data_IF_832172804670
#
_entry.id   IF_832172804670
#
_cell.length_a   1.000
_cell.length_b   1.000
_cell.length_c   1.000
_cell.angle_alpha   90.00
_cell.angle_beta   90.00
_cell.angle_gamma   90.00
#
_symmetry.space_group_name_H-M   'P 1'
#
loop_
_entity.id
_entity.type
_entity.pdbx_description
1 polymer ?
#
# COMPACT_ATOMS: atom_id res chain seq x y z
N UNK A 1 -5.17 18.59 -18.04
CA UNK A 1 -4.25 18.46 -18.49
C UNK A 1 -4.35 18.04 -19.92
N UNK A 2 -3.41 18.71 -20.97
CA UNK A 2 -3.36 18.32 -22.31
C UNK A 2 -2.50 17.20 -22.36
N UNK A 3 -2.80 16.45 -23.39
CA UNK A 3 -1.74 15.55 -24.06
C UNK A 3 -1.49 15.25 -25.47
N UNK A 4 -0.71 15.06 -25.89
CA UNK A 4 -0.49 14.28 -27.31
C UNK A 4 -1.14 12.75 -27.49
N UNK A 5 -1.70 12.03 -28.50
CA UNK A 5 -2.19 10.60 -28.33
C UNK A 5 -0.48 10.26 -28.86
N UNK A 6 0.09 9.80 -27.60
CA UNK A 6 1.44 9.00 -27.30
C UNK A 6 1.52 8.36 -26.19
N UNK A 7 2.46 7.57 -25.50
CA UNK A 7 2.28 6.98 -24.49
C UNK A 7 3.17 8.41 -23.45
N UNK A 8 2.52 8.13 -22.08
CA UNK A 8 3.38 9.26 -20.77
C UNK A 8 3.50 8.46 -19.97
N UNK A 9 4.78 8.87 -19.44
CA UNK A 9 4.92 8.44 -18.22
C UNK A 9 4.98 9.14 -16.86
N UNK A 10 4.07 8.49 -15.75
CA UNK A 10 3.82 9.18 -14.71
C UNK A 10 3.67 8.76 -13.38
N UNK A 11 4.71 9.78 -12.54
CA UNK A 11 5.02 9.15 -11.23
C UNK A 11 4.15 9.66 -10.22
N UNK A 12 3.25 8.45 -9.61
CA UNK A 12 1.82 9.06 -8.95
C UNK A 12 2.19 8.72 -7.45
N UNK A 13 2.25 9.69 -6.50
CA UNK A 13 2.12 9.43 -5.15
C UNK A 13 0.79 9.41 -4.14
N UNK A 14 0.78 8.75 -3.96
CA UNK A 14 -0.79 9.05 -2.64
C UNK A 14 -0.32 9.86 -1.69
N UNK A 15 -0.26 10.89 -1.68
CA UNK A 15 0.47 11.80 -0.93
C UNK A 15 -0.88 12.83 0.46
N UNK A 16 -1.94 11.60 0.18
CA UNK A 16 -3.09 11.95 1.08
C UNK A 16 -2.88 11.47 2.56
N UNK A 17 -3.26 12.11 3.91
CA UNK A 17 -3.08 11.92 5.15
C UNK A 17 -3.67 10.62 5.16
N UNK A 18 -5.03 9.93 5.12
CA UNK A 18 -5.43 9.03 5.27
C UNK A 18 -6.05 8.21 3.90
N UNK A 19 -6.81 8.82 3.14
CA UNK A 19 -7.61 8.46 2.24
C UNK A 19 -6.56 7.46 0.59
N UNK A 20 -7.21 6.48 1.01
CA UNK A 20 -7.23 5.59 -0.42
C UNK A 20 -7.26 5.68 -1.93
N UNK A 21 -6.98 5.81 -2.37
CA UNK A 21 -6.76 5.91 -4.28
C UNK A 21 -7.02 4.62 -4.90
N UNK A 22 -8.31 4.68 -5.48
CA UNK A 22 -8.03 3.44 -6.18
C UNK A 22 -8.55 3.80 -8.09
N UNK A 23 -7.60 3.90 -8.53
CA UNK A 23 -7.35 4.92 -9.67
C UNK A 23 -7.76 3.77 -11.45
N UNK A 24 -8.42 4.42 -12.25
CA UNK A 24 -8.89 3.70 -13.15
C UNK A 24 -9.24 5.11 -14.51
N UNK A 25 -8.60 5.07 -15.50
CA UNK A 25 -8.54 6.11 -17.04
C UNK A 25 -10.29 5.69 -17.13
N UNK A 26 -11.36 6.42 -17.27
CA UNK A 26 -13.28 6.53 -17.61
C UNK A 26 -12.94 7.84 -18.72
N UNK A 27 -13.62 7.01 -20.20
CA UNK A 27 -13.95 8.37 -20.85
C UNK A 27 -14.61 9.49 -20.00
N UNK A 28 -14.81 10.63 -20.64
CA UNK A 28 -15.18 12.35 -20.32
C UNK A 28 -16.12 12.27 -21.29
N UNK A 29 -17.46 12.51 -21.06
CA UNK A 29 -18.31 12.99 -22.14
C UNK A 29 -18.07 14.67 -22.44
N UNK A 30 -18.91 15.41 -23.25
CA UNK A 30 -18.75 16.77 -23.79
C UNK A 30 -19.00 17.28 -22.49
N UNK A 31 -19.78 17.23 -21.21
CA UNK A 31 -19.67 18.26 -20.35
C UNK A 31 -18.49 17.54 -19.46
N UNK A 32 -17.85 16.86 -19.38
CA UNK A 32 -16.97 16.84 -18.98
C UNK A 32 -17.44 15.82 -17.59
N UNK A 33 -18.12 15.13 -18.02
CA UNK A 33 -18.34 13.77 -16.53
C UNK A 33 -18.75 12.20 -17.30
N UNK A 34 -17.81 11.67 -15.89
CA UNK A 34 -17.38 10.03 -16.78
C UNK A 34 -18.33 8.99 -17.12
N UNK A 35 -17.97 8.72 -17.67
CA UNK A 35 -18.52 7.41 -18.47
C UNK A 35 -17.87 6.20 -18.08
N UNK A 36 -18.83 5.47 -17.14
CA UNK A 36 -18.24 4.18 -16.23
C UNK A 36 -18.38 3.03 -16.68
N UNK A 37 -19.09 3.50 -17.76
CA UNK A 37 -19.74 2.01 -19.02
C UNK A 37 -18.45 2.21 -19.84
N UNK A 38 -17.60 2.98 -20.25
CA UNK A 38 -16.34 3.28 -21.43
C UNK A 38 -14.83 3.24 -20.36
N UNK A 39 -13.80 2.06 -20.64
CA UNK A 39 -12.61 2.00 -20.60
C UNK A 39 -12.16 3.00 -21.20
N UNK A 40 -11.40 3.66 -20.60
CA UNK A 40 -10.10 4.57 -20.87
C UNK A 40 -8.88 4.22 -21.20
N UNK A 41 -7.58 4.95 -21.96
CA UNK A 41 -6.29 4.21 -22.58
C UNK A 41 -5.37 3.43 -21.21
N UNK A 42 -4.87 2.11 -21.83
CA UNK A 42 -4.41 1.37 -21.15
C UNK A 42 -3.20 1.85 -19.87
N UNK A 43 -3.65 1.78 -18.72
CA UNK A 43 -2.98 1.45 -17.96
C UNK A 43 -1.60 0.45 -17.07
N UNK A 44 -0.49 1.58 -17.26
CA UNK A 44 0.76 0.07 -17.27
C UNK A 44 1.55 0.68 -16.04
N UNK A 45 1.37 -0.20 -15.05
CA UNK A 45 2.50 -0.34 -14.08
C UNK A 45 3.57 -0.82 -14.30
N UNK A 46 4.86 0.08 -14.04
CA UNK A 46 6.35 -0.27 -14.65
C UNK A 46 7.20 0.04 -13.21
N UNK A 47 6.73 0.63 -11.79
CA UNK A 47 7.04 0.44 -10.92
C UNK A 47 6.58 0.65 -9.71
N UNK A 48 6.74 0.44 -8.49
CA UNK A 48 6.37 0.31 -7.48
C UNK A 48 7.30 1.66 -6.64
N UNK A 49 7.07 1.22 -5.15
CA UNK A 49 7.65 2.30 -4.16
C UNK A 49 9.10 2.61 -4.40
N UNK A 50 9.96 1.41 -4.55
CA UNK A 50 11.38 1.12 -4.30
C UNK A 50 12.46 0.98 -5.75
N UNK A 51 11.37 1.14 -6.75
CA UNK A 51 11.79 0.90 -8.13
C UNK A 51 11.42 0.59 -9.63
N UNK A 52 11.78 0.05 -10.47
CA UNK A 52 11.21 -0.76 -11.67
C UNK A 52 10.81 -2.19 -10.99
N UNK A 53 9.56 -2.54 -11.68
CA UNK A 53 8.91 -3.99 -11.32
C UNK A 53 9.57 -5.12 -12.53
N UNK A 54 9.30 -5.91 -12.40
CA UNK A 54 10.50 -7.15 -13.02
C UNK A 54 9.81 -6.83 -14.94
N UNK A 55 8.68 -6.62 -14.85
CA UNK A 55 8.13 -6.48 -16.00
C UNK A 55 6.97 -5.36 -15.76
N UNK A 56 6.64 -4.73 -17.39
CA UNK A 56 5.24 -4.20 -17.56
C UNK A 56 4.11 -4.87 -16.73
N UNK A 57 3.01 -4.06 -15.68
CA UNK A 57 1.71 -4.87 -15.40
C UNK A 57 0.57 -4.14 -15.87
N UNK A 58 0.01 -4.51 -16.98
CA UNK A 58 -1.70 -3.86 -17.32
C UNK A 58 -2.40 -4.01 -16.16
N UNK A 59 -2.78 -3.10 -16.29
CA UNK A 59 -3.68 -2.59 -14.87
C UNK A 59 -5.24 -3.14 -15.59
N UNK A 60 -5.23 -2.41 -16.87
CA UNK A 60 -6.75 -2.61 -17.65
C UNK A 60 -7.37 -3.72 -18.19
N UNK A 61 -5.97 -4.34 -18.45
CA UNK A 61 -6.53 -6.00 -19.33
C UNK A 61 -7.57 -6.90 -19.00
N UNK A 62 -8.47 -6.83 -19.71
CA UNK A 62 -9.71 -7.65 -19.47
C UNK A 62 -10.47 -6.98 -18.44
N UNK A 63 -10.20 -6.11 -18.02
CA UNK A 63 -10.98 -5.18 -16.71
C UNK A 63 -12.67 -4.99 -17.71
N UNK A 64 -13.86 -4.81 -17.03
CA UNK A 64 -15.12 -4.52 -17.18
C UNK A 64 -15.23 -2.86 -16.44
N UNK A 65 -15.07 -1.97 -17.48
CA UNK A 65 -14.94 -0.50 -16.66
C UNK A 65 -15.97 -0.51 -15.87
N UNK A 66 -17.57 -0.93 -16.16
CA UNK A 66 -18.41 -1.30 -14.93
C UNK A 66 -18.66 -2.20 -13.79
N UNK A 67 -17.78 -3.41 -13.80
CA UNK A 67 -17.44 -3.60 -12.49
C UNK A 67 -16.56 -2.93 -11.49
N UNK A 68 -17.52 -2.29 -10.33
CA UNK A 68 -16.31 -1.08 -9.44
C UNK A 68 -15.17 -2.15 -8.61
N UNK A 69 -15.36 -3.49 -8.53
CA UNK A 69 -14.53 -4.51 -7.92
C UNK A 69 -13.25 -4.29 -9.07
N UNK A 70 -13.27 -4.20 -10.31
CA UNK A 70 -12.62 -4.49 -11.68
C UNK A 70 -11.30 -3.69 -11.05
N UNK A 71 -9.62 -5.02 -11.35
CA UNK A 71 -8.45 -3.86 -11.35
C UNK A 71 -8.37 -2.52 -11.61
N UNK A 72 -7.39 -1.62 -10.62
CA UNK A 72 -7.16 -0.70 -11.04
C UNK A 72 -6.17 -0.39 -10.20
N UNK A 73 -5.97 1.17 -10.44
CA UNK A 73 -4.40 0.82 -9.60
C UNK A 73 -4.17 1.71 -8.12
N UNK A 74 -4.66 0.67 -7.35
CA UNK A 74 -4.74 1.10 -5.87
C UNK A 74 -3.53 1.29 -4.61
N UNK A 75 -3.85 2.44 -4.53
CA UNK A 75 -2.32 2.87 -4.01
C UNK A 75 -3.01 3.53 -2.47
N UNK A 76 -2.46 3.07 -1.33
CA UNK A 76 -2.74 3.78 0.26
C UNK A 76 -1.89 4.87 0.26
N UNK A 77 -1.80 5.62 1.03
CA UNK A 77 -0.95 6.58 1.85
C UNK A 77 0.28 6.75 1.64
N UNK A 78 1.68 7.49 1.37
CA UNK A 78 2.87 6.83 0.52
C UNK A 78 3.40 5.83 -0.30
N UNK A 79 2.02 4.76 -0.79
CA UNK A 79 2.52 4.32 -1.72
C UNK A 79 2.78 5.43 -2.95
N UNK A 80 3.96 4.47 -4.11
CA UNK A 80 4.30 5.31 -4.94
C UNK A 80 4.04 3.97 -6.41
N UNK A 81 3.47 4.40 -7.18
CA UNK A 81 3.45 3.77 -8.69
C UNK A 81 4.13 4.71 -9.94
N UNK A 82 4.83 3.95 -10.36
CA UNK A 82 5.56 4.46 -11.75
C UNK A 82 4.58 3.98 -12.77
N UNK A 83 3.77 4.76 -13.70
CA UNK A 83 3.17 4.24 -14.85
C UNK A 83 3.17 4.46 -15.86
N UNK A 84 2.75 4.08 -17.29
CA UNK A 84 2.90 4.39 -18.45
C UNK A 84 1.16 4.57 -18.78
N UNK A 85 0.82 5.59 -19.48
CA UNK A 85 -0.72 5.49 -20.29
C UNK A 85 -0.10 5.52 -21.41
N UNK A 86 -0.96 4.91 -22.37
CA UNK A 86 -1.06 4.93 -23.91
C UNK A 86 -1.85 5.65 -24.29
N UNK A 87 -2.09 7.40 -24.74
CA UNK A 87 -3.01 7.96 -25.26
C UNK A 87 -2.92 7.59 -27.01
N UNK A 88 -2.15 6.41 -27.30
CA UNK A 88 -1.77 6.53 -28.78
C UNK A 88 -3.38 6.69 -29.89
N UNK A 89 -4.55 5.70 -29.20
CA UNK A 89 -5.48 5.44 -30.52
C UNK A 89 -6.54 6.76 -30.32
N UNK A 90 -6.27 7.80 -29.44
CA UNK A 90 -7.65 8.22 -28.51
C UNK A 90 -7.50 9.78 -28.95
N UNK A 91 -7.02 10.13 -30.01
CA UNK A 91 -6.68 11.49 -30.58
C UNK A 91 -8.78 11.99 -30.44
N UNK A 92 -8.47 13.31 -30.05
CA UNK A 92 -9.96 14.00 -29.55
C UNK A 92 -10.40 13.71 -28.71
N UNK A 93 -10.06 12.62 -28.02
CA UNK A 93 -11.26 11.99 -27.04
C UNK A 93 -10.68 12.69 -25.41
N UNK A 94 -11.23 12.70 -24.64
CA UNK A 94 -10.81 13.02 -22.89
C UNK A 94 -11.64 12.08 -21.77
N UNK A 95 -10.52 11.98 -21.07
CA UNK A 95 -11.08 10.56 -20.02
C UNK A 95 -10.05 11.91 -18.54
N UNK A 96 -11.21 11.44 -17.67
CA UNK A 96 -10.75 11.41 -16.30
C UNK A 96 -10.15 10.36 -15.67
N UNK A 97 -9.47 10.83 -14.93
CA UNK A 97 -8.73 9.77 -13.71
C UNK A 97 -9.64 9.63 -12.51
N UNK A 98 -10.23 8.61 -12.58
CA UNK A 98 -11.74 8.21 -11.53
C UNK A 98 -11.02 7.40 -10.53
N UNK A 99 -11.54 7.84 -9.28
CA UNK A 99 -11.26 6.98 -7.95
C UNK A 99 -12.52 6.89 -7.46
N UNK A 100 -12.61 5.12 -7.44
CA UNK A 100 -14.24 4.75 -6.44
C UNK A 100 -13.49 3.70 -4.88
N UNK A 101 -12.33 4.21 -4.66
CA UNK A 101 -12.25 4.05 -2.93
C UNK A 101 -12.89 4.50 -2.31
N UNK A 102 -13.63 4.14 -1.48
CA UNK A 102 -14.67 4.38 -0.24
C UNK A 102 -13.74 4.71 1.26
N UNK A 103 -13.84 6.06 2.05
CA UNK A 103 -13.35 6.01 3.30
C UNK A 103 -14.23 6.15 4.54
N UNK A 104 -13.55 5.54 5.45
CA UNK A 104 -12.31 4.93 6.03
C UNK A 104 -12.22 3.39 4.85
N UNK A 105 -10.90 3.04 4.41
CA UNK A 105 -10.82 1.47 3.33
C UNK A 105 -10.41 0.73 4.27
N UNK A 106 -11.71 -0.15 4.16
CA UNK A 106 -11.80 -1.65 4.29
C UNK A 106 -11.70 -2.83 3.77
N UNK A 107 -10.96 -2.24 2.61
CA UNK A 107 -11.11 -3.45 1.44
C UNK A 107 -11.92 -2.97 0.41
N UNK A 108 -11.58 -3.45 -1.03
CA UNK A 108 -12.28 -3.51 -2.52
C UNK A 108 -13.55 -4.11 -2.06
N UNK A 109 -13.89 -5.24 -1.26
CA UNK A 109 -15.09 -5.92 -1.40
C UNK A 109 -15.89 -5.51 -0.23
N UNK A 110 -15.64 -4.50 0.53
CA UNK A 110 -16.42 -3.91 1.74
C UNK A 110 -16.67 -2.54 1.33
N UNK A 111 -18.30 -2.63 0.91
CA UNK A 111 -19.07 -1.37 0.68
C UNK A 111 -19.35 -0.61 2.12
N UNK A 112 -18.86 0.33 2.03
CA UNK A 112 -18.89 0.61 3.94
C UNK A 112 -19.93 1.31 3.45
N UNK A 113 -21.06 0.98 4.62
CA UNK A 113 -22.76 1.56 5.11
C UNK A 113 -23.01 2.62 4.17
N UNK A 114 -23.98 3.26 3.39
CA UNK A 114 -24.40 4.24 3.54
C UNK A 114 -24.62 5.56 4.51
N UNK A 115 -24.51 5.23 5.85
CA UNK A 115 -24.66 5.78 6.97
C UNK A 115 -24.00 6.57 7.68
N UNK A 116 -22.73 6.76 6.94
CA UNK A 116 -21.34 7.96 7.22
C UNK A 116 -20.84 8.28 6.43
N UNK A 117 -21.35 9.31 5.51
CA UNK A 117 -21.13 9.76 4.42
C UNK A 117 -19.07 9.89 3.47
N UNK A 118 -19.70 8.13 4.12
CA UNK A 118 -18.57 7.61 2.97
C UNK A 118 -18.80 7.53 1.63
N UNK A 119 -18.29 8.44 0.97
CA UNK A 119 -18.41 8.67 -0.44
C UNK A 119 -17.05 8.40 -1.46
N UNK A 120 -16.77 7.98 -2.24
CA UNK A 120 -15.55 8.74 -3.29
C UNK A 120 -15.46 9.61 -3.48
N UNK A 121 -13.98 9.89 -3.37
CA UNK A 121 -14.36 11.44 -4.56
C UNK A 121 -13.89 10.96 -5.63
N UNK A 122 -14.86 11.12 -7.05
CA UNK A 122 -14.61 10.19 -7.86
C UNK A 122 -12.95 10.84 -8.86
N UNK A 123 -13.78 12.72 -8.80
CA UNK A 123 -12.68 13.10 -10.37
C UNK A 123 -11.76 13.66 -9.33
N UNK A 124 -10.57 13.04 -10.42
CA UNK A 124 -8.89 13.59 -9.65
C UNK A 124 -8.49 14.43 -10.97
N UNK A 125 -8.72 14.26 -12.26
CA UNK A 125 -8.09 15.12 -13.08
C UNK A 125 -8.90 14.76 -14.48
N UNK A 126 -8.59 15.32 -15.30
CA UNK A 126 -9.13 15.72 -16.55
C UNK A 126 -7.90 15.48 -17.96
N UNK A 127 -7.58 14.17 -18.28
CA UNK A 127 -6.82 14.30 -19.66
C UNK A 127 -7.68 14.35 -20.91
N UNK A 128 -7.10 15.60 -21.95
CA UNK A 128 -7.92 16.26 -22.68
C UNK A 128 -6.62 15.58 -24.34
N UNK A 129 -7.08 14.35 -25.09
CA UNK A 129 -6.21 13.85 -26.09
C UNK A 129 -5.87 15.02 -27.18
N UNK A 130 -5.23 16.06 -27.32
CA UNK A 130 -4.85 16.56 -28.34
C UNK A 130 -4.42 16.11 -29.94
N UNK A 131 -4.25 16.66 -30.77
CA UNK A 131 -3.20 16.34 -32.22
C UNK A 131 -2.01 15.93 -31.26
N UNK A 132 -1.74 14.84 -32.70
CA UNK A 132 -0.59 14.70 -32.02
C UNK A 132 0.75 15.83 -32.97
N UNK A 133 2.05 16.46 -32.54
CA UNK A 133 2.80 17.34 -33.01
C UNK A 133 4.59 16.34 -33.05
N UNK A 134 4.16 15.09 -32.00
CA UNK A 134 5.16 15.22 -31.66
C UNK A 134 5.79 13.18 -32.32
N UNK A 135 6.76 12.41 -32.57
CA UNK A 135 6.47 11.22 -32.73
C UNK A 135 6.21 10.56 -31.48
N UNK A 136 5.77 9.22 -31.77
CA UNK A 136 5.59 8.41 -30.51
C UNK A 136 6.74 7.58 -29.59
N UNK A 137 6.14 7.46 -28.53
CA UNK A 137 6.95 7.09 -27.48
C UNK A 137 7.28 5.64 -27.94
N UNK A 138 8.79 5.04 -27.78
CA UNK A 138 9.07 3.73 -27.85
C UNK A 138 7.96 3.04 -27.29
N UNK A 139 7.93 1.51 -27.37
CA UNK A 139 7.28 0.36 -27.04
C UNK A 139 8.20 0.08 -25.52
N UNK A 140 7.11 -0.45 -24.68
CA UNK A 140 8.00 -1.24 -23.06
C UNK A 140 8.66 -2.38 -23.49
N UNK A 141 9.94 -2.37 -22.85
CA UNK A 141 10.58 -3.62 -23.06
C UNK A 141 9.77 -4.71 -21.98
N UNK A 142 9.92 -5.65 -22.62
CA UNK A 142 9.30 -6.60 -21.80
C UNK A 142 9.74 -7.04 -20.08
N UNK A 143 11.20 -6.74 -20.19
CA UNK A 143 11.98 -7.16 -19.26
C UNK A 143 11.96 -5.55 -18.68
N UNK A 144 12.12 -4.99 -17.67
CA UNK A 144 12.59 -3.97 -16.83
C UNK A 144 13.29 -3.93 -15.60
N UNK A 145 13.92 -4.59 -15.36
CA UNK A 145 14.72 -4.71 -14.21
C UNK A 145 14.74 -6.00 -13.87
N UNK A 146 16.07 -6.58 -13.18
CA UNK A 146 16.33 -7.97 -12.28
C UNK A 146 15.84 -7.93 -11.04
N UNK A 147 14.56 -8.27 -10.22
CA UNK A 147 14.29 -8.05 -9.37
C UNK A 147 13.54 -9.14 -8.19
N UNK A 148 15.40 -10.11 -7.85
CA UNK A 148 15.22 -11.83 -7.60
C UNK A 148 14.40 -12.08 -6.12
N UNK A 149 13.43 -12.32 -6.06
CA UNK A 149 12.72 -13.16 -4.89
C UNK A 149 14.17 -13.33 -3.96
N UNK A 150 13.84 -13.05 -2.87
CA UNK A 150 14.43 -13.14 -1.23
C UNK A 150 13.95 -14.53 -1.06
N UNK A 151 14.39 -15.90 -1.16
CA UNK A 151 13.48 -16.84 -0.46
C UNK A 151 13.67 -16.14 1.16
N UNK A 152 12.30 -17.02 1.80
CA UNK A 152 12.09 -16.92 2.71
C UNK A 152 13.36 -17.83 3.81
N UNK A 153 14.08 -18.69 3.54
CA UNK A 153 15.25 -19.45 3.92
C UNK A 153 16.31 -18.61 4.25
N UNK A 154 16.52 -17.69 3.33
CA UNK A 154 17.39 -16.43 4.39
C UNK A 154 16.74 -15.61 5.64
N UNK A 155 15.93 -15.75 6.15
CA UNK A 155 15.45 -14.85 7.02
C UNK A 155 15.86 -15.36 8.24
N UNK A 156 16.87 -14.79 9.54
CA UNK A 156 17.50 -15.25 10.12
C UNK A 156 16.63 -15.26 11.32
N UNK A 157 15.56 -14.26 11.26
CA UNK A 157 14.36 -13.72 12.87
C UNK A 157 13.10 -13.68 11.82
N UNK A 158 12.06 -14.06 12.29
CA UNK A 158 10.69 -13.94 12.38
C UNK A 158 10.33 -12.89 13.17
N UNK A 159 9.68 -11.72 12.91
CA UNK A 159 8.75 -10.98 14.24
C UNK A 159 7.49 -10.98 13.40
N UNK A 160 6.61 -10.87 15.33
CA UNK A 160 5.63 -10.94 14.67
C UNK A 160 5.12 -9.34 15.77
N UNK A 161 3.77 -8.90 15.34
CA UNK A 161 3.82 -7.81 15.54
C UNK A 161 1.93 -7.89 15.50
N UNK A 162 0.95 -6.93 16.30
CA UNK A 162 -0.07 -6.92 16.16
C UNK A 162 -0.64 -5.76 15.39
N UNK A 163 -1.66 -5.21 15.21
CA UNK A 163 -2.07 -3.92 14.65
C UNK A 163 -3.68 -3.74 15.73
N UNK A 164 -3.29 -3.31 16.64
CA UNK A 164 -4.47 -2.62 17.20
C UNK A 164 -5.41 -1.54 17.71
N UNK A 165 -6.35 -1.59 17.85
CA UNK A 165 -7.32 -0.34 18.12
C UNK A 165 -8.25 -0.65 19.31
N UNK A 166 -7.52 0.24 20.21
CA UNK A 166 -8.13 0.31 21.66
C UNK A 166 -8.90 1.45 21.92
N UNK A 167 -9.94 1.49 23.73
CA UNK A 167 -10.10 2.82 24.14
C UNK A 167 -9.38 3.41 25.00
N UNK A 168 -9.03 4.60 25.12
CA UNK A 168 -8.26 4.97 26.31
C UNK A 168 -9.50 4.96 27.07
N UNK A 169 -8.74 5.93 28.85
CA UNK A 169 -9.47 6.22 29.77
C UNK A 169 -10.40 7.19 29.77
N UNK A 170 -11.03 7.77 28.21
CA UNK A 170 -11.66 8.71 28.45
C UNK A 170 -12.42 8.38 26.82
N UNK A 171 -12.45 6.76 26.30
CA UNK A 171 -13.25 6.77 25.28
C UNK A 171 -12.73 7.14 24.07
N UNK A 172 -11.37 7.16 24.17
CA UNK A 172 -10.91 7.92 22.67
C UNK A 172 -10.31 6.82 22.04
N UNK A 173 -10.42 6.61 20.71
CA UNK A 173 -9.46 5.45 20.05
C UNK A 173 -8.12 5.75 20.16
N UNK A 174 -7.34 4.67 20.12
CA UNK A 174 -5.75 4.60 20.31
C UNK A 174 -5.75 3.08 18.85
N UNK A 175 -4.76 3.95 17.87
CA UNK A 175 -4.36 3.06 17.20
C UNK A 175 -2.99 2.52 17.65
N UNK A 176 -2.86 0.83 17.86
CA UNK A 176 -1.39 1.15 18.81
C UNK A 176 -1.09 -0.30 17.90
N UNK A 177 0.47 -0.32 17.99
CA UNK A 177 1.54 -1.35 16.79
C UNK A 177 2.06 -1.89 18.06
N UNK A 178 1.32 -3.16 18.33
CA UNK A 178 2.28 -4.06 19.33
C UNK A 178 2.12 -4.21 20.59
N UNK A 179 0.40 -3.30 20.57
CA UNK A 179 0.23 -3.53 22.05
C UNK A 179 0.69 -1.60 23.20
N UNK A 180 1.84 -1.15 21.99
CA UNK A 180 2.54 -0.22 22.77
C UNK A 180 2.57 1.31 21.84
N UNK A 181 2.47 2.33 23.21
CA UNK A 181 2.29 3.91 22.83
C UNK A 181 3.94 3.70 22.51
N UNK A 182 4.04 4.82 21.76
CA UNK A 182 5.46 5.61 21.52
C UNK A 182 6.19 6.01 22.38
N UNK A 183 5.62 6.71 23.76
CA UNK A 183 6.21 7.09 24.70
C UNK A 183 6.75 5.95 25.77
N UNK A 184 6.04 4.52 25.50
CA UNK A 184 6.16 3.19 26.41
C UNK A 184 7.58 2.43 26.13
N UNK A 185 8.22 2.97 25.29
CA UNK A 185 9.16 2.61 24.38
C UNK A 185 10.95 3.36 24.39
N UNK A 186 11.39 2.09 25.26
CA UNK A 186 12.84 2.46 25.95
C UNK A 186 13.98 2.33 24.52
N UNK A 187 14.22 3.19 24.06
CA UNK A 187 15.63 3.16 23.15
C UNK A 187 16.95 2.97 24.08
N UNK A 188 16.79 3.57 24.52
CA UNK A 188 18.35 3.64 25.32
C UNK A 188 18.31 2.15 26.46
N UNK A 189 19.81 1.14 25.40
CA UNK A 189 19.77 -0.20 26.44
C UNK A 189 20.13 -0.25 28.14
N UNK A 190 20.94 0.84 28.15
CA UNK A 190 21.34 1.04 29.58
C UNK A 190 20.49 1.89 30.51
N UNK A 191 18.67 2.35 30.40
CA UNK A 191 18.07 2.71 30.94
C UNK A 191 17.35 1.75 31.18
N UNK A 192 16.87 1.49 32.52
CA UNK A 192 16.40 0.66 33.49
C UNK A 192 14.77 0.52 32.63
N UNK A 193 14.11 -0.42 32.23
CA UNK A 193 12.49 -0.59 32.27
C UNK A 193 12.06 -0.33 33.53
N UNK A 194 10.65 0.86 33.42
CA UNK A 194 10.13 1.02 34.51
C UNK A 194 8.79 0.20 33.93
N UNK A 195 7.37 0.46 34.92
CA UNK A 195 6.53 -0.79 35.05
C UNK A 195 5.26 -0.39 33.51
N UNK A 196 5.65 -0.97 32.66
CA UNK A 196 4.53 -1.26 31.12
C UNK A 196 5.29 -0.51 30.22
N UNK A 197 7.04 -0.33 30.44
CA UNK A 197 7.51 -0.09 29.15
C UNK A 197 8.34 -1.39 28.40
N UNK A 198 8.54 -0.82 27.02
CA UNK A 198 9.36 -2.08 26.44
C UNK A 198 10.61 -1.53 25.57
N UNK A 199 11.26 -2.30 25.24
CA UNK A 199 12.55 -2.48 24.56
C UNK A 199 12.14 -2.13 23.21
N UNK A 200 13.00 -1.11 22.52
CA UNK A 200 12.70 -0.74 20.92
C UNK A 200 13.14 -2.11 20.09
N UNK A 201 12.48 -2.24 19.09
CA UNK A 201 12.89 -3.66 18.40
C UNK A 201 14.43 -3.35 17.55
N UNK A 202 14.97 -4.47 18.41
CA UNK A 202 16.72 -4.57 17.87
C UNK A 202 16.69 -5.37 16.74
N UNK A 203 17.36 -4.40 15.39
CA UNK A 203 17.81 -5.14 14.40
C UNK A 203 19.15 -4.93 14.05
N UNK A 204 19.83 -6.72 13.30
CA UNK A 204 21.38 -5.99 13.02
C UNK A 204 21.39 -5.93 11.34
N UNK A 205 21.73 -4.76 11.10
CA UNK A 205 22.87 -4.41 9.92
C UNK A 205 23.27 -5.80 9.10
N UNK A 206 22.64 -5.71 7.95
CA UNK A 206 23.07 -6.75 6.79
C UNK A 206 21.99 -8.85 7.46
N UNK A 207 21.17 -8.14 8.52
CA UNK A 207 20.74 -9.30 8.57
C UNK A 207 19.17 -9.48 7.67
N UNK A 208 18.43 -10.35 7.18
CA UNK A 208 17.38 -10.63 6.81
C UNK A 208 16.30 -11.25 7.29
N UNK A 209 15.25 -10.43 7.74
CA UNK A 209 14.06 -10.97 8.75
C UNK A 209 12.67 -10.59 7.90
N UNK A 210 11.86 -11.74 8.33
CA UNK A 210 10.19 -11.78 7.89
C UNK A 210 9.72 -11.05 9.09
N UNK A 211 8.91 -9.82 8.62
CA UNK A 211 7.87 -8.95 9.96
C UNK A 211 6.94 -9.59 9.13
N UNK A 212 5.86 -9.99 10.41
CA UNK A 212 4.41 -10.43 10.07
C UNK A 212 3.42 -9.14 11.08
N UNK A 213 2.68 -8.65 10.14
CA UNK A 213 1.52 -7.86 11.03
C UNK A 213 0.65 -8.46 11.12
N UNK A 214 0.17 -8.93 12.13
CA UNK A 214 -1.30 -9.52 12.40
C UNK A 214 -2.67 -8.54 12.55
N UNK A 215 -3.53 -7.99 11.47
CA UNK A 215 -4.15 -7.11 11.75
C UNK A 215 -5.18 -7.28 12.39
N UNK A 216 -5.83 -6.86 13.46
CA UNK A 216 -7.07 -7.13 14.31
C UNK A 216 -8.40 -5.70 14.20
N UNK A 217 -7.48 -5.01 13.57
CA UNK A 217 -8.84 -4.03 13.03
C UNK A 217 -9.78 -4.11 11.78
N UNK A 218 -10.60 -3.36 11.96
CA UNK A 218 -11.65 -3.65 10.63
C UNK A 218 -10.74 -2.82 9.30
N UNK A 219 -9.98 -1.63 9.51
CA UNK A 219 -9.24 -1.04 8.13
C UNK A 219 -7.79 -1.49 8.17
N UNK A 220 -8.24 -1.31 6.87
CA UNK A 220 -6.63 -1.45 5.61
C UNK A 220 -5.28 -0.41 6.53
N UNK A 221 -4.36 -0.78 7.03
CA UNK A 221 -3.21 -0.01 7.35
C UNK A 221 -2.25 -0.29 6.37
N UNK A 222 -1.72 1.03 5.71
CA UNK A 222 -0.70 0.97 5.10
C UNK A 222 0.56 1.57 6.27
N UNK A 223 1.39 0.10 6.15
CA UNK A 223 2.43 0.01 6.96
C UNK A 223 3.86 0.63 6.39
N UNK A 224 4.64 1.33 7.08
CA UNK A 224 5.55 1.99 6.21
C UNK A 224 6.78 2.01 7.33
N UNK A 225 7.88 1.24 6.95
CA UNK A 225 8.94 0.69 7.26
C UNK A 225 10.43 1.48 6.84
N UNK A 226 10.96 2.43 7.97
CA UNK A 226 12.04 2.86 6.93
C UNK A 226 13.40 2.31 6.99
N UNK A 227 14.39 2.89 6.75
CA UNK A 227 15.98 2.63 6.37
C UNK A 227 15.82 1.36 5.17
N UNK A 228 15.04 0.75 5.06
CA UNK A 228 15.28 -0.27 4.27
C UNK A 228 14.33 -0.66 3.08
N UNK A 229 14.49 -1.53 2.01
CA UNK A 229 13.06 -2.26 1.04
C UNK A 229 12.86 -3.55 1.31
N UNK A 230 11.54 -3.71 1.33
CA UNK A 230 11.08 -5.02 0.72
C UNK A 230 10.29 -5.85 0.08
N UNK A 231 10.18 -6.84 0.18
CA UNK A 231 9.45 -7.67 -0.49
C UNK A 231 8.65 -8.20 0.20
N UNK A 232 6.78 -8.05 -0.25
CA UNK A 232 5.89 -8.38 0.17
C UNK A 232 5.81 -10.07 -0.19
N UNK A 233 5.85 -11.11 0.76
CA UNK A 233 5.64 -12.88 0.60
C UNK A 233 4.29 -13.06 0.40
N UNK A 234 2.91 -12.56 1.32
CA UNK A 234 2.11 -13.03 1.36
C UNK A 234 1.09 -12.30 2.10
N UNK A 235 -0.13 -12.49 1.93
CA UNK A 235 -1.57 -11.80 2.56
C UNK A 235 -2.08 -13.59 3.28
N UNK A 236 -2.41 -13.79 4.35
CA UNK A 236 -3.51 -14.79 4.88
C UNK A 236 -4.50 -14.71 5.41
N UNK A 237 -5.65 -14.85 5.88
CA UNK A 237 -6.59 -14.85 6.75
C UNK A 237 -6.59 -15.49 7.92
N UNK A 238 -6.89 -15.26 8.79
CA UNK A 238 -7.06 -15.81 10.27
C UNK A 238 -8.28 -15.58 11.35
N UNK A 239 -8.68 -16.20 11.87
CA UNK A 239 -9.73 -15.60 13.06
C UNK A 239 -9.61 -14.80 13.92
N UNK A 240 -9.83 -13.81 13.91
CA UNK A 240 -9.94 -12.98 14.94
C UNK A 240 -10.19 -12.91 16.10
N UNK A 241 -11.45 -13.08 16.26
CA UNK A 241 -12.18 -13.68 17.10
C UNK A 241 -11.29 -14.69 18.60
N UNK A 242 -10.84 -16.12 17.62
CA UNK A 242 -10.12 -17.13 18.26
C UNK A 242 -8.68 -16.59 18.60
N UNK A 243 -8.23 -15.53 17.97
CA UNK A 243 -6.70 -14.85 18.26
C UNK A 243 -6.92 -13.99 19.84
N UNK A 244 -8.04 -12.85 19.71
CA UNK A 244 -8.38 -12.60 20.89
C UNK A 244 -8.93 -13.12 21.94
N UNK A 245 -9.56 -13.87 21.81
CA UNK A 245 -9.67 -15.32 23.42
C UNK A 245 -8.52 -16.14 22.98
N UNK A 246 -7.22 -16.21 22.51
CA UNK A 246 -6.35 -17.09 23.02
C UNK A 246 -4.94 -16.80 22.78
N UNK A 247 -4.93 -15.84 21.95
CA UNK A 247 -3.55 -15.75 21.28
C UNK A 247 -2.61 -16.35 20.18
N UNK A 248 -4.19 -17.09 19.78
CA UNK A 248 -2.93 -18.49 18.48
C UNK A 248 -3.96 -17.85 17.43
N UNK A 249 -2.92 -17.88 16.17
CA UNK A 249 -3.24 -17.29 14.79
C UNK A 249 -3.90 -18.91 14.31
N UNK A 250 -5.13 -18.65 13.92
CA UNK A 250 -6.39 -19.87 13.19
C UNK A 250 -6.19 -19.22 11.99
N UNK A 251 -5.43 -20.04 10.99
CA UNK A 251 -6.00 -19.63 9.59
C UNK A 251 -7.02 -20.30 9.01
N UNK A 252 -7.71 -19.30 8.76
CA UNK A 252 -9.05 -19.75 8.21
C UNK A 252 -8.72 -20.05 6.59
N UNK A 253 -7.77 -19.60 5.96
CA UNK A 253 -7.54 -19.90 4.74
C UNK A 253 -6.09 -20.23 4.06
N UNK A 254 -6.00 -19.96 2.63
CA UNK A 254 -4.33 -20.23 2.22
C UNK A 254 -3.68 -18.94 1.84
N UNK A 255 -2.58 -18.78 2.19
CA UNK A 255 -1.70 -17.47 1.73
C UNK A 255 -2.20 -17.19 0.56
N UNK A 256 -2.00 -15.59 0.26
CA UNK A 256 -2.34 -15.00 -1.05
C UNK A 256 -0.99 -14.24 -1.73
N UNK A 257 -0.39 -14.51 -2.81
CA UNK A 257 0.98 -13.99 -3.08
C UNK A 257 0.47 -12.42 -2.89
N UNK A 258 1.54 -11.73 -3.20
CA UNK A 258 1.22 -10.10 -3.73
C UNK A 258 1.18 -10.53 -5.52
N UNK A 259 -0.34 -9.61 -5.87
CA UNK A 259 -0.11 -8.57 -6.66
C UNK A 259 0.60 -8.73 -7.61
N UNK A 260 0.67 -8.70 -9.58
CA UNK A 260 1.80 -8.58 -10.16
C UNK A 260 2.41 -7.15 -9.89
N UNK A 261 1.72 -6.19 -9.62
CA UNK A 261 2.29 -4.40 -9.37
C UNK A 261 2.54 -4.57 -7.74
N UNK A 262 2.62 -5.51 -6.70
CA UNK A 262 3.07 -5.50 -5.84
C UNK A 262 4.50 -5.98 -5.64
N UNK A 263 4.67 -6.92 -7.19
CA UNK A 263 6.15 -7.58 -6.54
C UNK A 263 7.75 -7.10 -6.78
N UNK A 264 7.19 -5.81 -6.50
CA UNK A 264 8.86 -4.87 -6.68
C UNK A 264 9.02 -4.66 -5.62
N UNK A 265 10.09 -4.02 -5.30
CA UNK A 265 10.77 -3.16 -4.18
C UNK A 265 10.01 -2.58 -3.37
N UNK A 266 9.38 -2.56 -2.02
CA UNK A 266 8.67 -1.80 -1.75
C UNK A 266 8.83 -1.64 -0.59
N UNK A 267 8.46 -0.33 0.74
CA UNK A 267 8.73 0.40 1.60
C UNK A 267 7.43 0.75 2.21
N UNK A 268 6.31 0.64 1.46
CA UNK A 268 4.91 1.10 2.46
C UNK A 268 4.14 -0.73 1.88
N UNK A 269 3.43 -0.99 2.94
CA UNK A 269 2.66 -2.30 2.52
C UNK A 269 1.18 -2.46 3.18
N UNK A 270 0.04 -2.56 1.93
CA UNK A 270 -1.23 -2.90 2.81
C UNK A 270 -1.64 -4.05 3.56
N UNK A 271 -1.48 -3.46 5.22
CA UNK A 271 -1.99 -4.91 5.81
C UNK A 271 -3.52 -4.84 6.23
N UNK A 272 -4.08 -5.83 5.25
CA UNK A 272 -6.32 -6.14 5.68
C UNK A 272 -6.30 -6.44 6.53
N UNK A 273 -7.67 -6.38 6.61
CA UNK A 273 -8.14 -6.43 8.40
C UNK A 273 -8.30 -7.89 8.45
N UNK A 274 -8.24 -8.29 9.39
CA UNK A 274 -7.97 -10.24 9.57
C UNK A 274 -7.03 -10.50 8.40
N UNK A 275 -5.55 -10.18 8.00
CA UNK A 275 -4.95 -11.13 7.36
C UNK A 275 -3.80 -10.90 8.63
N UNK A 276 -3.32 -11.98 7.93
CA UNK A 276 -1.02 -11.70 8.51
C UNK A 276 -0.90 -11.71 7.57
N UNK A 277 -0.05 -10.39 7.14
CA UNK A 277 0.78 -9.50 5.93
C UNK A 277 1.92 -10.34 6.63
N UNK A 278 2.83 -10.71 5.35
CA UNK A 278 3.94 -11.14 5.79
C UNK A 278 5.19 -10.41 4.68
N UNK A 279 5.94 -9.50 5.09
CA UNK A 279 7.03 -9.05 4.22
C UNK A 279 8.41 -9.47 4.86
N UNK A 280 9.75 -9.64 3.57
CA UNK A 280 10.98 -9.59 4.19
C UNK A 280 12.01 -8.98 3.70
N UNK A 281 12.33 -8.02 4.71
CA UNK A 281 13.92 -6.85 4.39
C UNK A 281 15.03 -7.64 4.59
N UNK A 282 15.58 -6.96 4.36
CA UNK A 282 16.86 -7.30 4.09
C UNK A 282 18.15 -5.92 4.29
N UNK A 283 18.05 -5.88 5.81
CA UNK A 283 18.36 -4.47 6.39
C UNK A 283 19.81 -3.88 6.37
N UNK A 284 20.48 -3.36 5.00
CA UNK A 284 21.60 -3.56 4.81
C UNK A 284 22.20 -2.04 4.74
N UNK A 285 21.05 -1.28 5.16
CA UNK A 285 21.42 0.11 5.37
C UNK A 285 22.23 0.30 6.78
N UNK A 286 22.32 1.77 6.72
CA UNK A 286 23.14 2.29 8.11
C UNK A 286 22.41 1.50 9.59
N UNK A 287 23.21 1.57 10.36
CA UNK A 287 22.64 1.28 11.57
C UNK A 287 22.36 2.61 12.20
N UNK A 288 21.53 2.45 13.23
CA UNK A 288 20.72 3.90 13.31
C UNK A 288 19.65 3.91 14.08
N UNK A 289 18.68 4.66 14.76
CA UNK A 289 16.99 4.89 15.13
C UNK A 289 16.60 4.99 14.26
N UNK A 290 15.68 4.31 13.49
CA UNK A 290 14.30 4.18 12.68
C UNK A 290 13.09 4.57 13.24
N UNK A 291 12.03 4.48 12.44
CA UNK A 291 10.26 3.83 12.53
C UNK A 291 10.42 3.22 11.52
N UNK A 292 9.00 2.70 12.19
CA UNK A 292 7.83 1.90 11.30
C UNK A 292 6.54 2.30 11.93
N UNK A 293 5.27 2.58 11.14
CA UNK A 293 4.51 3.18 11.17
C UNK A 293 3.24 2.90 10.46
N UNK A 294 2.26 3.13 11.03
CA UNK A 294 0.64 3.11 10.10
C UNK A 294 0.93 4.80 9.19
N UNK A 295 0.78 4.75 7.77
CA UNK A 295 1.05 6.00 7.40
C UNK A 295 -0.17 6.77 7.13
N UNK A 296 -1.35 5.97 7.83
CA UNK A 296 -2.91 7.32 8.20
C UNK A 296 -2.15 8.01 9.29
N UNK A 297 -1.54 9.32 8.73
CA UNK A 297 -1.24 10.17 9.77
C UNK A 297 -2.54 10.24 11.12
N UNK A 298 -3.53 10.47 10.96
CA UNK A 298 -4.53 10.24 12.40
C UNK A 298 -3.86 9.49 13.04
N UNK A 299 -3.77 8.02 12.75
CA UNK A 299 -2.81 6.52 13.42
C UNK A 299 -1.55 6.96 14.01
N UNK A 300 -0.59 7.67 13.00
CA UNK A 300 0.56 8.10 13.09
C UNK A 300 1.00 8.97 14.39
N UNK A 301 0.13 10.13 14.24
CA UNK A 301 -0.14 10.61 15.71
C UNK A 301 -0.97 10.09 16.96
N UNK A 302 -1.50 9.52 16.92
CA UNK A 302 -2.49 8.82 18.32
C UNK A 302 -2.13 7.10 18.14
N UNK A 303 -1.66 6.46 18.31
CA UNK A 303 -0.34 6.29 18.46
C UNK A 303 1.06 5.40 17.66
N UNK A 304 0.19 5.52 16.06
CA UNK A 304 0.41 3.88 15.72
C UNK A 304 1.94 4.09 15.14
N UNK A 305 2.80 4.55 15.85
CA UNK A 305 4.68 4.56 15.40
C UNK A 305 5.04 4.07 16.48
N UNK A 306 6.01 3.05 16.37
CA UNK A 306 7.28 3.05 16.82
C UNK A 306 9.00 2.78 16.57
N UNK A 307 9.56 2.58 17.33
CA UNK A 307 11.25 3.01 16.87
C UNK A 307 11.37 1.73 17.14
N UNK A 308 12.63 1.51 16.07
CA UNK A 308 13.53 0.62 15.86
C UNK A 308 14.92 1.16 15.98
N UNK A 309 15.85 0.15 15.98
CA UNK A 309 17.19 0.33 16.03
C UNK A 309 18.12 -0.64 15.00
N UNK A 310 18.58 -0.49 14.11
CA UNK A 310 19.50 -1.27 13.82
C UNK A 310 20.67 -0.79 14.09
N UNK A 311 20.77 -2.06 14.40
CA UNK A 311 22.87 -2.20 15.54
C UNK A 311 24.06 -3.54 14.48
N UNK A 312 24.91 -2.98 14.73
CA UNK A 312 26.00 -3.55 13.90
C UNK A 312 26.23 -5.16 14.00
#
# INVERSE_FOLDING_TARGET
>A
MEVEPRKYRFRVLNGCNARTLNLMLVRADADNEPDLGAAGPTLIQIGSDGGLLPSPVDLTQGVDPADPTARRLLLMPAERADIVIDFSDYAGQSFILHNNAFTPFQGLDVQTDSANDSQPLPEIMLFRVRARTQTDSPDLPAMLADVPRTPESAALITRTFTLEEIQDQFGRSLTLLDGTRWFDVVVDPQQPLEPGQVRATEVRSGSTEIWRMVNLTDDVHPIHIHQGQFQILDRRPFDVDHYNATGEILYTGPAVPPAPEEIGWKDTFQSPPGNVTRVIDQFEGPSGLFVWHCHILEHEDHEMMLPFQVVP
#
